data_IF_195675787861
#
_entry.id   IF_195675787861
#
_cell.length_a   1.000
_cell.length_b   1.000
_cell.length_c   1.000
_cell.angle_alpha   90.00
_cell.angle_beta   90.00
_cell.angle_gamma   90.00
#
_symmetry.space_group_name_H-M   'P 1'
#
loop_
_entity.id
_entity.type
_entity.pdbx_description
1 polymer ?
#
# COMPACT_ATOMS: atom_id res chain seq x y z
N UNK A 1 19.53 2.81 -2.25
CA UNK A 1 20.58 2.92 -1.01
C UNK A 1 21.40 4.41 -0.90
N UNK A 2 21.35 4.65 0.37
CA UNK A 2 23.16 5.82 0.76
C UNK A 2 24.00 5.13 1.01
N UNK A 3 24.58 4.28 0.43
CA UNK A 3 26.00 4.15 0.09
C UNK A 3 26.79 4.29 -0.29
N UNK A 4 27.51 5.01 0.92
CA UNK A 4 29.12 5.57 0.93
C UNK A 4 29.93 4.74 0.05
N UNK A 5 30.61 5.11 -0.87
CA UNK A 5 31.58 4.53 -1.76
C UNK A 5 33.04 5.02 -0.76
N UNK A 6 34.34 4.51 -1.33
CA UNK A 6 35.23 4.54 -0.78
C UNK A 6 36.11 4.38 -2.15
N UNK A 7 36.54 5.18 -3.28
CA UNK A 7 37.40 5.13 -4.16
C UNK A 7 38.78 5.34 -3.85
N UNK A 8 39.72 4.64 -4.39
CA UNK A 8 41.52 4.62 -4.55
C UNK A 8 42.26 4.48 -5.47
N UNK A 9 42.87 4.85 -6.34
CA UNK A 9 43.70 4.61 -7.09
C UNK A 9 45.16 4.33 -7.25
N UNK A 10 45.54 3.35 -7.89
CA UNK A 10 46.98 3.10 -8.10
C UNK A 10 47.61 2.91 -9.09
N UNK A 11 49.28 3.45 -10.01
CA UNK A 11 49.26 2.85 -10.95
C UNK A 11 50.21 1.34 -10.99
N UNK A 12 49.93 0.82 -11.72
CA UNK A 12 50.87 -0.64 -11.86
C UNK A 12 51.33 -0.43 -13.10
N UNK A 13 52.58 -0.87 -13.06
CA UNK A 13 53.72 -1.28 -14.18
C UNK A 13 54.19 -2.51 -14.20
N UNK A 14 54.04 -3.45 -14.70
CA UNK A 14 54.63 -4.77 -15.06
C UNK A 14 54.06 -5.25 -13.14
N UNK A 15 55.27 -5.93 -12.66
CA UNK A 15 55.08 -6.34 -11.26
C UNK A 15 54.82 -5.21 -10.37
N UNK A 16 55.38 -3.86 -10.39
CA UNK A 16 55.25 -2.82 -9.53
C UNK A 16 53.83 -2.15 -9.41
N UNK A 17 53.63 -2.09 -8.04
CA UNK A 17 52.44 -1.53 -8.04
C UNK A 17 52.57 -0.15 -6.87
N UNK A 18 52.09 0.63 -7.53
CA UNK A 18 52.41 2.28 -6.62
C UNK A 18 51.51 2.23 -5.94
N UNK A 19 51.42 3.32 -4.35
CA UNK A 19 51.03 3.75 -3.74
C UNK A 19 49.81 4.00 -3.70
N UNK A 20 48.62 3.43 -3.53
CA UNK A 20 47.45 4.34 -3.28
C UNK A 20 47.08 5.34 -3.54
N UNK A 21 46.24 6.69 -4.03
CA UNK A 21 45.56 7.57 -4.04
C UNK A 21 45.51 7.87 -2.33
N UNK A 22 44.79 8.81 -2.22
CA UNK A 22 43.83 9.30 -0.90
C UNK A 22 42.37 9.06 -1.39
N UNK A 23 42.12 8.41 -0.60
CA UNK A 23 40.41 7.48 -0.71
C UNK A 23 40.05 8.68 -0.73
N UNK A 24 38.64 9.16 -1.72
CA UNK A 24 37.42 10.04 -1.97
C UNK A 24 36.48 8.73 -1.77
N UNK A 25 35.41 9.74 -0.55
CA UNK A 25 34.14 9.15 -0.08
C UNK A 25 33.29 9.90 -0.78
N UNK A 26 32.14 9.13 -1.76
CA UNK A 26 31.78 9.23 -2.55
C UNK A 26 30.17 8.81 -2.22
N UNK A 27 29.80 9.53 -1.35
CA UNK A 27 27.54 9.39 -1.68
C UNK A 27 26.59 9.33 -2.77
N UNK A 28 26.71 8.19 -3.24
CA UNK A 28 25.17 8.14 -4.26
C UNK A 28 24.42 9.04 -4.10
N UNK A 29 24.25 9.70 -4.57
CA UNK A 29 22.54 10.64 -5.26
C UNK A 29 21.49 10.06 -4.94
N UNK A 30 20.80 10.05 -3.88
CA UNK A 30 19.33 9.74 -3.60
C UNK A 30 18.88 9.55 -4.31
N UNK A 31 17.99 8.22 -5.05
CA UNK A 31 16.92 7.99 -5.90
C UNK A 31 15.98 7.89 -5.78
N UNK A 32 15.06 8.18 -6.62
CA UNK A 32 13.46 8.16 -6.03
C UNK A 32 13.24 6.49 -5.29
N UNK A 33 12.12 6.20 -4.71
CA UNK A 33 11.79 4.88 -3.87
C UNK A 33 12.25 3.90 -5.39
N UNK A 34 12.34 2.84 -4.74
CA UNK A 34 12.65 1.48 -6.21
C UNK A 34 11.59 0.72 -5.45
N UNK A 35 11.08 0.70 -3.75
CA UNK A 35 9.99 -0.42 -3.83
C UNK A 35 8.44 0.57 -3.69
N UNK A 36 7.37 0.01 -3.45
CA UNK A 36 6.37 0.12 -3.34
C UNK A 36 5.93 0.56 -1.80
N UNK A 37 5.25 1.07 -0.88
CA UNK A 37 4.80 0.63 0.08
C UNK A 37 4.42 -0.47 0.64
N UNK A 38 4.62 -1.25 1.90
CA UNK A 38 4.85 -2.69 2.33
C UNK A 38 3.08 -2.61 3.07
N UNK A 39 3.07 -4.29 3.47
CA UNK A 39 1.48 -4.83 3.79
C UNK A 39 0.46 -3.56 3.94
N UNK A 40 0.37 -2.97 2.66
CA UNK A 40 -0.69 -2.20 1.86
C UNK A 40 -2.46 -3.03 2.55
N UNK A 41 -3.11 -2.29 3.31
CA UNK A 41 -4.18 -3.24 3.36
C UNK A 41 -5.58 -2.07 3.30
N UNK A 42 -6.29 -2.40 2.77
CA UNK A 42 -7.95 -1.51 2.97
C UNK A 42 -9.32 -2.38 3.26
N UNK A 43 -9.34 -2.06 4.53
CA UNK A 43 -10.64 -2.39 5.04
C UNK A 43 -11.82 -1.63 5.28
N UNK A 44 -13.24 -2.24 4.55
CA UNK A 44 -14.06 -1.61 5.26
C UNK A 44 -14.16 -0.99 6.61
N UNK A 45 -15.18 0.51 7.30
CA UNK A 45 -14.98 0.40 8.48
C UNK A 45 -16.23 -0.30 8.85
N UNK A 46 -16.53 -1.17 9.63
CA UNK A 46 -17.86 -1.45 10.01
C UNK A 46 -18.54 -0.08 10.93
N UNK A 47 -19.86 -0.31 10.32
CA UNK A 47 -20.88 1.14 10.96
C UNK A 47 -20.38 2.38 10.14
N UNK A 48 -19.74 2.82 9.10
CA UNK A 48 -19.57 3.53 8.31
C UNK A 48 -19.63 2.82 6.63
N UNK A 49 -20.89 2.58 6.19
CA UNK A 49 -20.76 2.15 4.63
C UNK A 49 -20.33 2.58 3.66
N UNK A 50 -19.94 3.57 3.88
CA UNK A 50 -19.48 4.57 2.76
C UNK A 50 -17.76 4.60 3.28
N UNK A 51 -16.99 3.91 4.15
CA UNK A 51 -15.36 4.31 4.22
C UNK A 51 -14.91 3.26 4.47
N UNK A 52 -14.04 3.27 4.05
CA UNK A 52 -12.90 2.42 4.27
C UNK A 52 -11.11 2.94 5.20
N UNK A 53 -10.67 2.06 5.82
CA UNK A 53 -9.93 2.20 6.30
C UNK A 53 -7.98 1.43 5.24
N UNK A 54 -7.48 2.10 5.10
CA UNK A 54 -6.24 1.89 4.77
C UNK A 54 -5.28 2.24 5.64
N UNK A 55 -4.30 1.10 5.43
CA UNK A 55 -3.35 0.48 6.48
C UNK A 55 -1.85 0.61 5.38
N UNK A 56 -0.61 0.81 5.72
CA UNK A 56 0.83 0.95 4.69
C UNK A 56 1.73 0.84 5.69
N UNK A 57 3.26 0.15 5.53
CA UNK A 57 4.19 0.02 6.05
C UNK A 57 5.03 0.91 5.05
N UNK A 58 5.86 1.90 5.57
CA UNK A 58 7.42 2.28 4.63
C UNK A 58 7.74 1.04 3.10
N UNK A 59 8.30 1.56 2.61
CA UNK A 59 9.12 0.83 1.71
C UNK A 59 10.46 0.36 2.24
N UNK A 60 11.05 -0.97 1.77
CA UNK A 60 12.01 -1.66 2.24
C UNK A 60 13.32 -0.92 1.39
N UNK A 61 13.20 -0.69 0.10
CA UNK A 61 13.64 0.63 -0.43
C UNK A 61 13.24 1.39 -0.82
N UNK A 62 13.39 2.51 0.51
CA UNK A 62 12.85 4.20 0.03
C UNK A 62 13.83 5.18 -0.05
N UNK A 63 15.29 4.87 -0.44
CA UNK A 63 15.98 5.34 -1.04
C UNK A 63 16.66 7.02 -0.77
N UNK A 64 16.04 6.98 0.41
CA UNK A 64 16.15 8.67 0.89
C UNK A 64 15.07 8.69 1.88
N UNK A 65 14.42 9.96 2.37
CA UNK A 65 13.21 10.33 3.16
C UNK A 65 12.29 10.38 2.17
N UNK A 66 11.26 9.64 2.57
CA UNK A 66 9.60 9.39 2.07
C UNK A 66 9.12 10.81 2.56
N UNK A 67 8.85 11.76 1.42
CA UNK A 67 8.30 13.10 1.94
C UNK A 67 6.64 13.04 1.85
N UNK A 68 6.21 12.07 0.83
CA UNK A 68 4.50 11.96 0.67
C UNK A 68 3.89 10.30 0.30
N UNK A 69 3.17 10.33 0.83
CA UNK A 69 2.84 8.79 0.30
C UNK A 69 1.36 9.04 -0.76
N UNK A 70 1.11 8.58 -1.87
CA UNK A 70 -0.02 9.11 -2.77
C UNK A 70 -0.56 7.95 -2.63
N UNK A 71 -2.31 8.11 -2.50
CA UNK A 71 -3.29 7.00 -2.42
C UNK A 71 -3.54 6.88 -3.39
N UNK A 72 -4.10 6.41 -4.57
CA UNK A 72 -4.88 6.28 -5.65
C UNK A 72 -5.97 5.47 -5.76
N UNK A 73 -7.41 6.15 -5.91
CA UNK A 73 -8.25 4.68 -5.92
C UNK A 73 -9.58 5.40 -7.15
N UNK A 74 -10.01 4.06 -7.41
CA UNK A 74 -11.35 4.02 -8.50
C UNK A 74 -11.82 2.83 -8.76
N UNK A 75 -13.32 3.25 -9.11
CA UNK A 75 -14.24 2.44 -9.23
C UNK A 75 -13.67 1.30 -10.42
N UNK A 76 -13.77 -0.14 -10.00
CA UNK A 76 -13.62 -0.90 -11.09
C UNK A 76 -14.14 -1.17 -12.17
N UNK A 77 -15.64 -0.25 -12.35
CA UNK A 77 -16.39 -0.58 -13.70
C UNK A 77 -16.51 0.52 -13.88
N UNK A 78 -15.62 1.86 -13.73
CA UNK A 78 -15.60 3.39 -14.12
C UNK A 78 -14.45 3.97 -13.99
N UNK A 79 -13.85 3.81 -15.48
CA UNK A 79 -12.19 4.10 -15.50
C UNK A 79 -12.07 5.58 -15.50
N UNK A 80 -12.98 6.54 -15.21
CA UNK A 80 -13.18 7.71 -15.32
C UNK A 80 -13.24 8.18 -13.73
N UNK A 81 -13.40 7.40 -12.89
CA UNK A 81 -13.02 7.96 -11.73
C UNK A 81 -12.15 7.78 -10.38
N UNK A 82 -10.85 7.53 -11.07
CA UNK A 82 -10.01 7.84 -10.29
C UNK A 82 -9.76 9.12 -9.24
N UNK A 83 -9.73 9.39 -8.47
CA UNK A 83 -9.23 9.93 -6.95
C UNK A 83 -7.87 9.62 -6.58
N UNK A 84 -6.84 10.70 -5.99
CA UNK A 84 -5.78 10.60 -5.59
C UNK A 84 -5.90 11.66 -4.36
N UNK A 85 -5.29 10.64 -2.80
CA UNK A 85 -4.80 11.65 -1.88
C UNK A 85 -3.32 11.23 -1.85
N UNK A 86 -3.13 12.20 -0.85
CA UNK A 86 -2.26 12.58 -0.90
C UNK A 86 -1.71 13.11 0.76
N UNK A 87 -0.93 12.15 1.37
CA UNK A 87 -0.22 12.14 2.76
C UNK A 87 0.82 12.13 3.31
N UNK A 88 1.17 13.26 4.19
CA UNK A 88 2.74 13.13 4.89
C UNK A 88 3.12 11.52 4.82
N UNK A 89 4.37 11.90 4.55
CA UNK A 89 5.55 10.38 4.81
C UNK A 89 5.70 9.78 6.30
N UNK A 90 5.27 10.32 7.13
CA UNK A 90 4.89 10.47 8.23
C UNK A 90 3.93 9.27 8.81
N UNK A 91 2.71 9.42 7.88
CA UNK A 91 1.41 9.10 8.03
C UNK A 91 1.24 7.25 6.98
N UNK A 92 0.69 6.48 8.04
CA UNK A 92 0.68 5.17 7.40
C UNK A 92 -0.64 4.63 7.45
N UNK A 93 -1.40 5.38 7.93
CA UNK A 93 -2.56 4.79 8.44
C UNK A 93 -3.92 6.07 7.68
N UNK A 94 -4.66 5.80 7.10
CA UNK A 94 -5.73 7.02 6.56
C UNK A 94 -7.54 6.38 6.58
N UNK A 95 -7.92 7.07 6.23
CA UNK A 95 -9.43 6.41 6.22
C UNK A 95 -10.17 7.68 5.34
N UNK A 96 -10.54 6.61 4.24
CA UNK A 96 -11.16 7.37 2.54
C UNK A 96 -12.59 6.80 2.82
N UNK A 97 -13.57 8.09 2.97
CA UNK A 97 -14.88 8.39 2.83
C UNK A 97 -15.37 8.52 1.53
N UNK A 98 -16.87 8.50 1.77
CA UNK A 98 -17.75 9.40 0.60
C UNK A 98 -17.46 7.81 -0.74
N UNK A 99 -17.16 6.87 -0.67
CA UNK A 99 -17.34 5.77 -1.82
C UNK A 99 -19.02 5.37 -1.59
N UNK A 100 -18.78 4.82 -3.21
CA UNK A 100 -20.55 4.24 -3.43
C UNK A 100 -20.68 3.03 -2.28
N UNK A 101 -21.69 2.56 -1.61
CA UNK A 101 -21.84 1.10 -1.57
C UNK A 101 -22.29 0.32 -2.47
N UNK A 102 -21.87 -0.29 -2.56
CA UNK A 102 -22.17 -2.02 -3.30
C UNK A 102 -20.96 -1.97 -4.33
N UNK A 103 -20.16 -0.87 -4.70
CA UNK A 103 -19.13 -0.93 -5.77
C UNK A 103 -17.93 -1.39 -5.52
N UNK A 104 -17.33 -1.72 -6.29
CA UNK A 104 -15.98 -2.60 -5.70
C UNK A 104 -15.11 -1.13 -6.47
N UNK A 105 -14.13 -0.93 -5.46
CA UNK A 105 -12.92 -0.08 -5.91
C UNK A 105 -11.56 -0.65 -6.07
N UNK A 106 -10.72 -0.02 -6.56
CA UNK A 106 -9.41 -0.47 -6.69
C UNK A 106 -8.74 0.39 -6.20
N UNK A 107 -7.51 0.62 -5.47
CA UNK A 107 -6.60 1.21 -4.46
C UNK A 107 -5.22 0.74 -5.07
N UNK A 108 -4.76 1.81 -5.14
CA UNK A 108 -2.83 1.54 -5.31
C UNK A 108 -2.30 2.63 -4.43
N UNK A 109 -1.47 2.51 -3.58
CA UNK A 109 -0.34 3.91 -2.77
C UNK A 109 1.28 3.65 -3.11
N UNK A 110 1.62 4.78 -3.98
CA UNK A 110 3.24 4.82 -3.70
C UNK A 110 3.70 5.94 -2.58
N UNK A 111 4.88 5.47 -2.76
CA UNK A 111 5.83 6.65 -2.02
C UNK A 111 6.30 7.65 -2.59
N UNK A 112 6.42 8.95 -2.46
CA UNK A 112 7.46 9.65 -3.01
C UNK A 112 8.40 10.69 -2.38
N UNK A 113 9.59 10.60 -2.53
CA UNK A 113 10.77 11.01 -1.77
C UNK A 113 11.48 12.71 -2.88
N UNK A 114 12.01 13.18 -2.47
CA UNK A 114 12.69 14.67 -3.09
C UNK A 114 13.17 14.38 -4.51
N UNK A 115 13.80 13.16 -4.66
CA UNK A 115 14.28 12.96 -6.33
C UNK A 115 12.76 12.31 -6.94
N UNK A 116 11.61 11.99 -6.42
CA UNK A 116 10.53 11.37 -7.03
C UNK A 116 9.78 10.69 -6.89
N UNK A 117 8.93 9.94 -7.73
CA UNK A 117 7.73 9.06 -7.60
C UNK A 117 8.81 7.59 -7.63
N UNK A 118 8.01 7.11 -6.31
CA UNK A 118 8.48 5.21 -6.52
C UNK A 118 7.45 4.77 -7.22
N UNK A 119 7.44 2.96 -7.47
CA UNK A 119 6.45 2.32 -7.95
C UNK A 119 5.44 2.21 -7.10
N UNK A 120 3.59 2.02 -7.70
CA UNK A 120 3.01 1.95 -7.05
C UNK A 120 2.85 0.08 -6.64
N UNK A 121 2.20 0.18 -5.63
CA UNK A 121 1.46 -1.20 -4.53
C UNK A 121 1.05 -2.20 -5.49
N UNK A 122 1.09 -3.29 -5.17
CA UNK A 122 0.10 -4.17 -6.37
C UNK A 122 -1.85 -3.57 -5.93
N UNK A 123 -2.50 -3.66 -6.57
CA UNK A 123 -4.04 -3.11 -6.56
C UNK A 123 -4.12 -4.27 -5.61
N UNK A 124 -5.36 -3.37 -4.67
CA UNK A 124 -6.32 -3.95 -3.88
C UNK A 124 -7.41 -3.40 -4.48
N UNK A 125 -8.41 -4.73 -4.80
CA UNK A 125 -9.95 -4.55 -5.09
C UNK A 125 -10.86 -5.15 -3.66
N UNK A 126 -11.52 -4.13 -3.53
CA UNK A 126 -12.78 -4.29 -2.23
C UNK A 126 -13.86 -3.53 -2.72
N UNK A 127 -15.09 -4.42 -2.01
CA UNK A 127 -16.26 -4.24 -2.58
C UNK A 127 -16.74 -3.20 -1.31
N UNK A 128 -17.43 -2.45 -1.56
CA UNK A 128 -17.90 -1.25 -0.29
C UNK A 128 -19.17 -2.00 0.15
N UNK A 129 -19.67 -2.45 1.58
CA UNK A 129 -20.41 -3.17 1.76
C UNK A 129 -21.76 -2.35 1.78
N UNK A 130 -22.78 -2.92 1.15
CA UNK A 130 -24.11 -1.86 0.95
C UNK A 130 -24.59 -2.00 2.61
N UNK A 131 -25.06 -1.22 3.45
CA UNK A 131 -25.55 -1.18 4.93
C UNK A 131 -26.67 -1.24 4.05
N UNK A 132 -27.27 -2.86 3.85
CA UNK A 132 -28.58 -3.15 4.20
C UNK A 132 -28.07 -3.88 5.71
N UNK A 133 -28.86 -3.30 6.89
CA UNK A 133 -29.09 -3.45 8.22
C UNK A 133 -29.31 -4.73 8.33
N UNK A 134 -29.23 -5.39 9.17
CA UNK A 134 -29.69 -6.70 9.74
C UNK A 134 -29.31 -7.93 9.02
N UNK A 135 -28.16 -8.47 9.23
CA UNK A 135 -27.83 -10.28 9.75
C UNK A 135 -28.41 -10.10 11.55
N UNK A 136 -29.83 -9.72 11.37
CA UNK A 136 -30.04 -10.18 12.71
C UNK A 136 -29.43 -12.13 12.86
N UNK A 137 -28.66 -12.38 13.75
CA UNK A 137 -28.31 -13.66 13.86
C UNK A 137 -29.58 -13.90 14.20
N UNK A 138 -30.45 -14.61 13.44
CA UNK A 138 -31.26 -15.88 13.93
C UNK A 138 -30.72 -16.98 14.13
N UNK A 139 -30.72 -17.68 15.24
CA UNK A 139 -30.04 -18.65 15.92
C UNK A 139 -30.57 -19.65 15.23
N UNK A 140 -28.80 -20.42 14.90
CA UNK A 140 -29.28 -21.79 13.94
C UNK A 140 -29.54 -22.59 15.10
N UNK A 141 -30.97 -22.81 15.48
CA UNK A 141 -31.64 -24.26 16.00
C UNK A 141 -32.61 -24.73 14.46
N UNK A 142 -31.64 -25.61 14.25
CA UNK A 142 -32.19 -26.73 13.44
C UNK A 142 -32.39 -28.07 14.01
N UNK A 143 -33.77 -28.69 13.46
CA UNK A 143 -34.47 -30.05 13.91
C UNK A 143 -35.54 -30.19 15.24
N UNK A 144 -36.31 -30.53 15.03
CA UNK A 144 -37.33 -31.15 13.97
C UNK A 144 -38.66 -31.45 14.34
N UNK A 145 -39.78 -31.65 13.13
CA UNK A 145 -40.57 -32.58 12.58
C UNK A 145 -41.70 -31.94 13.94
N UNK A 146 -42.93 -31.83 13.56
CA UNK A 146 -44.32 -32.19 13.94
C UNK A 146 -44.77 -33.38 13.78
N UNK A 147 -45.27 -34.02 13.93
CA UNK A 147 -46.21 -35.59 13.70
C UNK A 147 -47.23 -35.29 13.35
N UNK A 148 -47.70 -35.95 12.17
CA UNK A 148 -48.87 -36.04 11.03
C UNK A 148 -50.08 -37.28 12.19
N UNK A 149 -51.19 -36.36 12.24
CA UNK A 149 -51.89 -37.96 12.62
C UNK A 149 -53.08 -37.90 11.80
N UNK A 150 -53.33 -38.93 10.91
CA UNK A 150 -54.47 -39.50 9.79
C UNK A 150 -54.66 -40.66 10.06
N UNK A 151 -56.46 -40.84 9.97
CA UNK A 151 -56.67 -41.90 10.51
C UNK A 151 -56.94 -42.49 9.05
N UNK A 152 -56.99 -43.95 9.46
CA UNK A 152 -57.69 -44.64 8.29
C UNK A 152 -58.38 -46.29 8.98
#
# INVERSE_FOLDING_TARGET
ADSMYEFSVRISEGTNEGKWSISVFQRTPESAPSGPPENFEVKPLRGKGTAVKATWDPPEEPNGRIKEYILSYAPAMKPFGLKTVTYRGSTTTATIEGLTPGDRYIFKIRATNRRGQGPQSKAISIAIPQTDATSVDKGSTSVGRPNSPGFG
#
